data_IF_566192332458
#
_entry.id   IF_566192332458
#
_cell.length_a   1.000
_cell.length_b   1.000
_cell.length_c   1.000
_cell.angle_alpha   90.00
_cell.angle_beta   90.00
_cell.angle_gamma   90.00
#
_symmetry.space_group_name_H-M   'P 1'
#
loop_
_entity.id
_entity.type
_entity.pdbx_description
1 polymer ?
#
# COMPACT_ATOMS: atom_id res chain seq x y z
N UNK A 1 -40.62 -47.31 -47.96
CA UNK A 1 -39.16 -46.12 -47.61
C UNK A 1 -39.28 -45.70 -46.73
N UNK A 2 -38.57 -46.16 -45.69
CA UNK A 2 -37.83 -45.84 -44.45
C UNK A 2 -36.57 -44.94 -45.03
N UNK A 3 -36.72 -43.44 -44.49
CA UNK A 3 -35.66 -42.70 -44.78
C UNK A 3 -34.66 -42.68 -43.31
N UNK A 4 -33.66 -43.26 -42.99
CA UNK A 4 -32.92 -43.02 -41.97
C UNK A 4 -32.56 -41.26 -41.53
N UNK A 5 -32.95 -40.52 -40.73
CA UNK A 5 -32.21 -39.54 -39.83
C UNK A 5 -31.25 -39.56 -39.38
N UNK A 6 -29.60 -39.68 -40.22
CA UNK A 6 -28.60 -39.77 -39.22
C UNK A 6 -28.58 -38.28 -37.96
N UNK A 7 -28.28 -38.95 -37.18
CA UNK A 7 -27.86 -37.42 -35.77
C UNK A 7 -26.48 -37.14 -36.52
N UNK A 8 -26.23 -36.08 -36.46
CA UNK A 8 -25.42 -34.75 -36.69
C UNK A 8 -24.37 -35.64 -35.10
N UNK A 9 -23.11 -35.30 -35.71
CA UNK A 9 -22.28 -35.90 -34.22
C UNK A 9 -21.92 -34.64 -33.70
N UNK A 10 -22.22 -34.46 -31.99
CA UNK A 10 -21.61 -33.49 -31.16
C UNK A 10 -20.61 -32.82 -31.29
N UNK A 11 -20.20 -31.82 -31.54
CA UNK A 11 -19.21 -31.00 -31.55
C UNK A 11 -18.07 -30.90 -30.15
N UNK A 12 -17.22 -30.74 -29.73
CA UNK A 12 -16.39 -30.68 -29.02
C UNK A 12 -17.22 -29.48 -28.03
N UNK A 13 -17.13 -29.73 -26.57
CA UNK A 13 -17.43 -29.51 -25.50
C UNK A 13 -16.88 -28.10 -25.62
N UNK A 14 -17.79 -27.33 -25.55
CA UNK A 14 -17.26 -25.29 -25.59
C UNK A 14 -15.96 -25.58 -24.37
N UNK A 15 -15.34 -24.52 -24.25
CA UNK A 15 -14.68 -24.80 -23.36
C UNK A 15 -15.14 -23.78 -22.05
N UNK A 16 -15.03 -24.30 -20.97
CA UNK A 16 -15.83 -23.08 -19.83
C UNK A 16 -15.52 -22.22 -19.82
N UNK A 17 -16.20 -20.96 -19.47
CA UNK A 17 -16.25 -19.89 -19.10
C UNK A 17 -15.44 -19.30 -18.52
N UNK A 18 -13.94 -18.91 -18.69
CA UNK A 18 -13.35 -18.03 -17.84
C UNK A 18 -13.71 -17.20 -17.02
N UNK A 19 -14.01 -17.40 -15.46
CA UNK A 19 -14.65 -16.95 -14.65
C UNK A 19 -13.31 -15.93 -14.55
N UNK A 20 -12.90 -14.28 -14.74
CA UNK A 20 -11.71 -13.51 -14.84
C UNK A 20 -11.95 -13.54 -13.13
N UNK A 21 -10.95 -14.43 -12.79
CA UNK A 21 -10.80 -13.91 -11.01
C UNK A 21 -9.88 -13.02 -11.10
N UNK A 22 -10.10 -11.96 -11.67
CA UNK A 22 -9.65 -10.34 -10.66
C UNK A 22 -9.70 -10.34 -9.70
N UNK A 23 -8.45 -9.66 -8.57
CA UNK A 23 -9.08 -9.71 -7.28
C UNK A 23 -10.24 -8.29 -7.55
N UNK A 24 -11.52 -9.00 -6.72
CA UNK A 24 -11.88 -7.58 -6.30
C UNK A 24 -11.65 -6.48 -5.36
N UNK A 25 -11.25 -5.89 -6.35
CA UNK A 25 -10.57 -4.27 -5.92
C UNK A 25 -12.26 -3.61 -5.02
N UNK A 26 -11.86 -3.24 -3.63
CA UNK A 26 -12.96 -2.94 -2.90
C UNK A 26 -12.92 -0.98 -3.29
N UNK A 27 -13.85 -0.58 -4.31
CA UNK A 27 -13.91 0.96 -4.39
C UNK A 27 -13.70 1.87 -3.10
N UNK A 28 -14.92 1.22 -2.11
CA UNK A 28 -15.30 1.82 -1.34
C UNK A 28 -13.92 2.56 -0.07
N UNK A 29 -13.02 1.20 0.17
CA UNK A 29 -12.40 0.78 0.98
C UNK A 29 -11.00 1.45 0.91
N UNK A 30 -11.29 1.85 -0.46
CA UNK A 30 -9.89 2.22 -1.04
C UNK A 30 -9.75 3.97 -1.66
N UNK A 31 -11.07 4.46 -1.23
CA UNK A 31 -11.46 5.70 -1.15
C UNK A 31 -11.10 6.33 0.19
N UNK A 32 -11.61 5.21 1.36
CA UNK A 32 -11.37 5.67 2.80
C UNK A 32 -10.18 5.76 3.22
N UNK A 33 -9.40 4.55 2.31
CA UNK A 33 -8.06 4.93 2.67
C UNK A 33 -7.11 5.80 1.84
N UNK A 34 -7.66 6.52 0.83
CA UNK A 34 -7.21 7.55 0.13
C UNK A 34 -7.44 9.23 1.28
N UNK A 35 -8.66 9.12 2.12
CA UNK A 35 -8.87 10.20 2.72
C UNK A 35 -8.26 9.80 4.06
N UNK A 36 -7.95 8.73 4.27
CA UNK A 36 -7.15 9.01 5.42
C UNK A 36 -5.38 8.99 5.54
N UNK A 37 -5.28 8.74 4.59
CA UNK A 37 -3.98 9.20 3.94
C UNK A 37 -3.13 10.78 3.58
N UNK A 38 -4.84 11.49 2.84
CA UNK A 38 -4.37 12.85 3.24
C UNK A 38 -4.56 13.60 4.43
N UNK A 39 -5.02 12.91 5.51
CA UNK A 39 -5.36 13.26 6.61
C UNK A 39 -4.07 13.35 7.48
N UNK A 40 -2.92 12.18 6.98
CA UNK A 40 -1.43 11.75 7.47
C UNK A 40 -0.66 12.77 7.25
N UNK A 41 -0.98 12.98 5.60
CA UNK A 41 -0.34 14.33 5.09
C UNK A 41 -0.53 15.74 5.76
N UNK A 42 -1.89 15.91 5.91
CA UNK A 42 -2.73 17.44 6.65
C UNK A 42 -1.11 17.12 8.02
N UNK A 43 -1.35 16.03 8.93
CA UNK A 43 -0.56 16.48 10.09
C UNK A 43 0.71 16.26 9.90
N UNK A 44 1.30 15.70 9.08
CA UNK A 44 2.86 16.41 8.61
C UNK A 44 3.40 17.35 8.25
N UNK A 45 2.05 18.11 7.40
CA UNK A 45 2.09 19.26 6.75
C UNK A 45 2.27 20.57 7.80
N UNK A 46 1.67 20.12 8.83
CA UNK A 46 1.51 20.96 9.55
C UNK A 46 2.63 21.26 10.69
N UNK A 47 3.06 19.57 11.59
CA UNK A 47 4.71 19.20 11.79
C UNK A 47 5.80 20.11 11.09
N UNK A 48 5.35 19.81 9.69
CA UNK A 48 7.15 20.48 9.00
C UNK A 48 6.84 21.64 9.05
N UNK A 49 5.74 22.31 9.11
CA UNK A 49 5.94 24.40 9.26
C UNK A 49 5.63 24.90 10.33
N UNK A 50 5.40 24.04 11.65
CA UNK A 50 5.59 24.31 13.01
C UNK A 50 4.14 24.89 13.18
N UNK A 51 3.06 24.27 12.66
CA UNK A 51 2.15 24.73 12.77
C UNK A 51 0.91 24.45 13.76
N UNK A 52 1.29 23.06 14.12
CA UNK A 52 0.99 22.35 15.36
C UNK A 52 0.76 23.33 16.68
N UNK A 53 1.46 24.00 17.10
CA UNK A 53 1.21 24.88 18.11
C UNK A 53 0.17 26.16 18.00
N UNK A 54 0.15 26.54 16.68
CA UNK A 54 -0.78 27.29 16.55
C UNK A 54 -2.19 27.79 16.63
N UNK A 55 -2.74 27.63 17.92
CA UNK A 55 -3.89 27.88 18.49
C UNK A 55 -4.85 27.25 18.25
N UNK A 56 -6.51 27.11 18.27
CA UNK A 56 -6.92 26.04 17.68
C UNK A 56 -7.02 25.65 16.22
N UNK A 57 -6.51 26.28 14.82
CA UNK A 57 -6.66 25.76 14.12
C UNK A 57 -5.00 24.74 14.00
N UNK A 58 -4.35 24.95 14.85
CA UNK A 58 -3.28 23.56 15.50
C UNK A 58 -3.41 23.09 16.16
N UNK A 59 -4.24 23.14 16.81
CA UNK A 59 -4.89 21.88 17.46
C UNK A 59 -5.62 20.96 16.53
N UNK A 60 -6.14 21.56 15.81
CA UNK A 60 -7.58 21.01 14.72
C UNK A 60 -6.32 20.24 14.10
N UNK A 61 -5.20 20.33 13.43
CA UNK A 61 -4.21 19.94 12.35
C UNK A 61 -3.39 18.47 13.09
N UNK A 62 -3.27 18.71 14.28
CA UNK A 62 -2.79 17.60 15.01
C UNK A 62 -3.96 16.77 15.16
N UNK A 63 -5.07 16.61 15.32
CA UNK A 63 -6.31 15.63 15.55
C UNK A 63 -6.23 14.94 14.33
N UNK A 64 -5.76 14.96 12.82
CA UNK A 64 -5.68 14.39 11.75
C UNK A 64 -4.74 13.18 11.50
N UNK A 65 -4.37 13.24 12.95
CA UNK A 65 -3.38 11.98 13.07
C UNK A 65 -4.38 10.80 13.37
N UNK A 66 -5.89 11.14 13.56
CA UNK A 66 -6.53 9.73 13.60
C UNK A 66 -6.24 9.04 12.06
N UNK A 67 -6.02 9.53 10.51
CA UNK A 67 -5.69 9.27 9.78
C UNK A 67 -4.55 7.54 9.92
N UNK A 68 -3.84 8.12 10.90
CA UNK A 68 -2.83 6.99 10.63
C UNK A 68 -3.67 5.71 11.06
N UNK A 69 -4.33 5.58 12.02
CA UNK A 69 -5.23 4.62 12.80
C UNK A 69 -5.58 3.76 11.88
N UNK A 70 -6.89 4.48 11.07
CA UNK A 70 -8.00 4.36 10.14
C UNK A 70 -6.89 3.64 8.91
N UNK A 71 -5.81 3.91 8.48
CA UNK A 71 -5.20 3.90 7.08
C UNK A 71 -4.52 2.44 7.61
N UNK A 72 -4.00 2.29 8.86
CA UNK A 72 -3.31 1.43 9.15
C UNK A 72 -4.38 0.27 9.42
N UNK A 73 -5.34 0.13 9.84
CA UNK A 73 -6.47 -0.65 10.28
C UNK A 73 -7.30 -1.27 8.76
N UNK A 74 -7.50 -0.60 7.68
CA UNK A 74 -7.98 -1.00 6.71
C UNK A 74 -6.50 -1.29 5.58
N UNK A 75 -5.69 -0.96 5.50
CA UNK A 75 -4.50 -0.82 4.70
C UNK A 75 -4.39 -3.02 5.35
N UNK A 76 -4.25 -3.03 6.29
CA UNK A 76 -4.14 -4.40 7.36
C UNK A 76 -5.24 -5.42 7.08
N UNK A 77 -6.49 -5.17 7.23
CA UNK A 77 -7.63 -5.90 7.32
C UNK A 77 -7.50 -6.19 5.45
N UNK A 78 -7.80 -5.52 4.90
CA UNK A 78 -7.15 -5.66 3.03
C UNK A 78 -5.83 -6.55 2.71
N UNK A 79 -5.13 -6.18 3.61
CA UNK A 79 -4.32 -7.31 3.45
C UNK A 79 -4.27 -8.81 3.82
N UNK A 80 -4.88 -8.95 4.27
CA UNK A 80 -4.87 -10.21 5.62
C UNK A 80 -6.19 -10.96 4.71
N UNK A 81 -7.41 -10.67 4.37
CA UNK A 81 -8.08 -10.79 3.50
C UNK A 81 -8.20 -12.46 2.61
N UNK A 82 -7.06 -12.45 1.86
CA UNK A 82 -6.94 -13.43 1.05
C UNK A 82 -6.47 -14.84 2.31
N UNK A 83 -5.91 -14.85 3.14
CA UNK A 83 -5.23 -15.43 4.41
C UNK A 83 -7.11 -15.82 5.21
N UNK A 84 -7.63 -14.79 5.57
CA UNK A 84 -9.13 -15.82 6.30
C UNK A 84 -9.75 -16.22 5.35
N UNK A 85 -10.24 -15.54 4.04
CA UNK A 85 -11.06 -16.40 2.73
C UNK A 85 -10.12 -18.03 3.05
N UNK A 86 -9.11 -18.30 2.63
CA UNK A 86 -8.22 -19.57 2.77
C UNK A 86 -8.55 -20.62 4.04
N UNK A 87 -8.33 -19.91 5.20
CA UNK A 87 -9.42 -20.37 6.56
C UNK A 87 -9.98 -20.48 6.84
N UNK A 88 -11.23 -19.88 6.24
CA UNK A 88 -12.95 -20.26 6.02
C UNK A 88 -13.36 -21.56 5.00
N UNK A 89 -12.71 -21.77 4.03
CA UNK A 89 -12.26 -22.60 3.09
C UNK A 89 -11.61 -23.68 2.90
N UNK A 90 -10.77 -24.03 4.43
CA UNK A 90 -10.04 -25.17 4.38
C UNK A 90 -8.89 -25.34 3.38
N UNK A 91 -8.70 -23.98 2.47
CA UNK A 91 -7.38 -24.12 1.71
C UNK A 91 -6.57 -23.38 2.10
N UNK A 92 -5.20 -24.32 1.84
CA UNK A 92 -3.92 -23.59 2.03
C UNK A 92 -3.99 -22.03 1.27
N UNK A 93 -3.33 -21.36 2.72
CA UNK A 93 -3.59 -19.89 2.46
C UNK A 93 -2.15 -19.59 1.30
N UNK A 94 -2.36 -18.44 1.31
CA UNK A 94 -1.54 -17.45 0.45
C UNK A 94 0.04 -17.42 0.49
N UNK A 95 1.33 -17.80 -0.62
CA UNK A 95 2.52 -17.67 -0.10
C UNK A 95 3.14 -16.33 0.46
N UNK A 96 3.65 -16.39 1.91
CA UNK A 96 4.24 -15.44 2.56
C UNK A 96 5.16 -14.64 1.85
N UNK A 97 5.92 -15.56 1.04
CA UNK A 97 7.14 -15.27 0.61
C UNK A 97 6.87 -14.81 -1.18
N UNK A 98 5.76 -15.21 -1.74
CA UNK A 98 5.08 -14.63 -3.19
C UNK A 98 4.55 -12.84 -2.68
N UNK A 99 3.73 -12.90 -1.53
CA UNK A 99 3.50 -11.80 -0.93
C UNK A 99 4.77 -10.56 -0.54
N UNK A 100 5.40 -11.37 0.27
CA UNK A 100 6.66 -10.13 0.84
C UNK A 100 7.39 -9.75 -0.71
N UNK A 101 7.35 -10.36 -1.40
CA UNK A 101 8.08 -10.50 -2.89
C UNK A 101 7.53 -9.09 -3.91
N UNK A 102 6.00 -9.67 -3.97
CA UNK A 102 4.84 -8.12 -4.87
C UNK A 102 5.04 -7.13 -3.75
N UNK A 103 5.20 -7.28 -1.93
CA UNK A 103 5.21 -5.74 -1.86
C UNK A 103 6.13 -5.33 -2.06
N UNK A 104 7.49 -5.94 -1.50
CA UNK A 104 9.25 -5.02 -1.58
C UNK A 104 9.08 -4.15 -3.09
N UNK A 105 8.64 -4.93 -4.07
CA UNK A 105 8.94 -4.39 -5.44
C UNK A 105 8.06 -3.51 -5.61
N UNK A 106 6.94 -3.18 -4.75
CA UNK A 106 6.06 -1.79 -5.07
C UNK A 106 6.90 -0.75 -4.25
N UNK A 107 6.86 -1.00 -2.64
CA UNK A 107 7.38 0.17 -1.94
C UNK A 107 8.95 0.45 -2.12
N UNK A 108 9.97 -0.25 -1.53
CA UNK A 108 11.12 -0.24 -1.99
C UNK A 108 11.60 0.86 -3.25
N UNK A 109 11.06 1.12 -4.71
CA UNK A 109 11.24 1.89 -5.31
C UNK A 109 11.32 2.85 -4.85
N UNK A 110 10.12 3.01 -4.41
CA UNK A 110 9.56 4.42 -3.92
C UNK A 110 10.16 4.82 -2.96
N UNK A 111 10.36 4.35 -1.83
CA UNK A 111 11.42 4.55 -1.29
C UNK A 111 12.57 5.20 -1.37
N UNK A 112 13.49 4.30 -1.94
CA UNK A 112 14.77 4.78 -2.82
C UNK A 112 14.80 6.14 -3.07
N UNK A 113 13.79 6.47 -4.19
CA UNK A 113 13.60 7.25 -5.18
C UNK A 113 13.28 8.63 -3.68
N UNK A 114 12.38 8.55 -3.23
CA UNK A 114 12.37 9.87 -2.03
C UNK A 114 13.27 9.81 -1.26
N UNK A 115 13.80 8.63 -0.64
CA UNK A 115 15.29 8.97 0.62
C UNK A 115 16.21 9.83 -0.82
N UNK A 116 16.55 9.58 -1.64
CA UNK A 116 17.28 10.19 -2.71
C UNK A 116 17.27 12.13 -2.65
N UNK A 117 15.84 11.60 -3.04
CA UNK A 117 15.29 13.31 -3.54
C UNK A 117 14.98 14.05 -2.20
N UNK A 118 15.04 13.42 -0.71
CA UNK A 118 14.88 14.23 0.36
C UNK A 118 16.55 14.56 0.77
N UNK A 119 17.70 13.51 0.11
CA UNK A 119 19.06 14.21 0.74
C UNK A 119 19.52 15.10 -0.23
N UNK A 120 18.91 14.95 -1.23
CA UNK A 120 19.25 16.15 -2.89
C UNK A 120 18.56 17.33 -2.26
N UNK A 121 17.14 17.64 -2.38
CA UNK A 121 16.75 18.85 -1.19
C UNK A 121 17.24 19.64 -0.29
N UNK A 122 17.79 18.87 1.42
CA UNK A 122 18.74 19.20 2.34
C UNK A 122 20.13 19.12 1.41
N UNK A 123 20.59 19.21 0.45
CA UNK A 123 21.83 19.96 0.11
C UNK A 123 21.81 21.46 -0.28
N UNK A 124 20.49 21.81 -0.64
CA UNK A 124 20.16 23.28 -1.05
C UNK A 124 19.05 23.91 -0.08
N UNK A 125 18.70 23.33 1.31
CA UNK A 125 17.94 24.01 1.65
C UNK A 125 18.06 22.57 3.53
N UNK A 126 18.89 24.06 4.60
CA UNK A 126 19.28 23.37 5.53
C UNK A 126 18.48 24.01 6.63
N UNK A 127 17.10 23.49 7.38
CA UNK A 127 16.41 24.20 8.54
C UNK A 127 17.05 23.75 9.59
N UNK A 128 18.21 23.07 9.89
CA UNK A 128 19.03 23.06 11.28
C UNK A 128 19.94 21.62 10.99
N UNK A 129 20.81 21.09 11.77
CA UNK A 129 21.69 20.35 11.91
C UNK A 129 21.00 18.89 11.94
N UNK A 130 20.96 18.24 10.77
CA UNK A 130 19.92 16.70 10.85
C UNK A 130 21.06 15.42 10.68
N UNK A 131 20.64 14.42 11.40
CA UNK A 131 21.97 13.54 10.85
C UNK A 131 22.05 12.89 9.32
N UNK A 132 20.26 13.15 8.96
CA UNK A 132 20.62 12.64 7.80
C UNK A 132 20.63 13.33 6.61
N UNK A 133 21.60 14.75 6.72
CA UNK A 133 22.77 15.78 6.34
C UNK A 133 23.88 14.89 5.42
N UNK A 134 24.57 14.24 7.03
CA UNK A 134 25.74 13.25 6.34
C UNK A 134 25.28 11.79 5.81
N UNK A 135 26.65 11.93 4.72
CA UNK A 135 26.98 9.92 4.34
C UNK A 135 26.13 8.84 5.23
N UNK A 136 26.74 8.83 6.38
CA UNK A 136 26.35 8.48 7.52
C UNK A 136 25.31 8.20 7.31
N UNK A 137 24.35 9.21 7.44
CA UNK A 137 23.14 9.33 7.75
C UNK A 137 22.40 8.82 6.48
N UNK A 138 22.82 9.05 5.20
CA UNK A 138 22.19 8.65 4.30
C UNK A 138 22.16 7.30 3.94
N UNK A 139 23.31 6.23 4.31
CA UNK A 139 23.94 4.66 4.59
C UNK A 139 22.76 4.12 5.31
N UNK A 140 22.33 4.64 6.15
CA UNK A 140 21.66 4.45 7.40
C UNK A 140 19.87 4.27 6.53
N UNK A 141 19.77 4.88 5.87
CA UNK A 141 18.64 5.37 5.52
C UNK A 141 18.40 4.28 4.45
N UNK A 142 19.23 4.16 3.71
CA UNK A 142 18.98 3.12 2.32
C UNK A 142 19.66 1.50 2.64
N UNK A 143 20.33 1.47 4.17
CA UNK A 143 20.29 0.65 4.41
C UNK A 143 19.19 -0.02 5.72
N UNK A 144 18.18 0.80 5.94
CA UNK A 144 17.49 0.88 7.04
C UNK A 144 17.80 0.87 8.64
N UNK A 145 19.02 0.92 8.94
CA UNK A 145 19.36 0.78 10.01
C UNK A 145 19.89 2.28 10.95
N UNK A 146 19.00 3.23 10.26
CA UNK A 146 18.86 4.71 10.60
C UNK A 146 18.21 4.32 12.08
N UNK A 147 17.51 3.64 12.37
CA UNK A 147 16.63 3.50 13.67
C UNK A 147 17.41 3.54 14.99
N UNK A 148 18.65 2.68 14.37
CA UNK A 148 19.91 1.89 15.90
C UNK A 148 21.02 2.95 16.05
N UNK A 149 21.31 4.14 14.78
CA UNK A 149 22.22 4.98 14.70
C UNK A 149 22.34 6.25 15.75
#
# INVERSE_FOLDING_TARGET
MSASLGAAPAGPPSPPPRLDHRPSRDPALAGLRAVAALLVVGTHAAFATGYLTHGYLGTMYARLEIGVAVFFVLSGFLLFRPWVAAAAEGRRGPSVRRFARRRLRRIVPAYLITVVAVFEVYTVFTPGPNPGQTWTGLLGHLTFTHIYA
#
